data_IF_383683105161
#
_entry.id   IF_383683105161
#
_cell.length_a   1.000
_cell.length_b   1.000
_cell.length_c   1.000
_cell.angle_alpha   90.00
_cell.angle_beta   90.00
_cell.angle_gamma   90.00
#
_symmetry.space_group_name_H-M   'P 1'
#
loop_
_entity.id
_entity.type
_entity.pdbx_description
1 polymer ?
#
# COMPACT_ATOMS: atom_id res chain seq x y z
N UNK A 1 -60.31 -1.53 19.01
CA UNK A 1 -59.32 -2.74 18.14
C UNK A 1 -59.30 -1.46 16.61
N UNK A 2 -58.01 -0.83 16.56
CA UNK A 2 -56.69 -1.45 16.82
C UNK A 2 -55.65 -0.48 16.92
N UNK A 3 -55.05 -0.54 17.78
CA UNK A 3 -53.31 0.45 17.85
C UNK A 3 -52.98 0.74 16.62
N UNK A 4 -52.60 1.79 16.50
CA UNK A 4 -51.28 2.17 15.75
C UNK A 4 -50.03 3.09 16.76
N UNK A 5 -49.45 2.68 17.09
CA UNK A 5 -48.36 3.02 17.32
C UNK A 5 -47.72 3.67 17.26
N UNK A 6 -48.03 4.83 17.46
CA UNK A 6 -47.19 6.38 18.04
C UNK A 6 -45.89 6.30 18.69
N UNK A 7 -44.32 5.80 18.39
CA UNK A 7 -43.22 5.92 19.25
C UNK A 7 -42.89 7.57 19.80
N UNK A 8 -43.20 7.98 20.82
CA UNK A 8 -42.29 9.16 21.68
C UNK A 8 -41.57 9.55 21.06
N UNK A 9 -41.62 10.42 20.17
CA UNK A 9 -40.55 11.48 19.58
C UNK A 9 -40.67 12.71 20.77
N UNK A 10 -41.61 13.18 21.20
CA UNK A 10 -41.55 14.08 22.42
C UNK A 10 -40.85 14.27 23.47
N UNK A 11 -40.05 13.40 23.61
CA UNK A 11 -39.26 13.35 25.19
C UNK A 11 -38.41 13.28 25.43
N UNK A 12 -36.92 13.61 24.34
CA UNK A 12 -35.94 13.39 23.99
C UNK A 12 -35.24 14.80 23.68
N UNK A 13 -35.89 16.05 23.41
CA UNK A 13 -35.19 16.99 23.76
C UNK A 13 -35.44 17.90 24.66
N UNK A 14 -33.93 18.31 25.37
CA UNK A 14 -33.57 19.03 26.45
C UNK A 14 -33.58 20.33 26.11
N UNK A 15 -34.01 21.15 27.02
CA UNK A 15 -33.70 22.67 26.53
C UNK A 15 -33.40 23.03 25.63
N UNK A 16 -34.35 24.45 24.74
CA UNK A 16 -34.08 24.44 23.05
C UNK A 16 -32.78 25.15 23.14
N UNK A 17 -31.84 25.79 24.35
CA UNK A 17 -30.52 26.38 23.91
C UNK A 17 -29.67 24.90 23.51
N UNK A 18 -29.73 23.87 24.11
CA UNK A 18 -29.13 22.75 23.83
C UNK A 18 -28.86 22.18 22.44
N UNK A 19 -30.99 22.48 21.82
CA UNK A 19 -30.87 21.95 20.55
C UNK A 19 -29.99 23.11 19.51
N UNK A 20 -30.06 23.92 19.83
CA UNK A 20 -29.56 25.03 18.95
C UNK A 20 -28.05 24.83 18.54
N UNK A 21 -27.42 24.80 19.92
CA UNK A 21 -25.97 24.42 19.83
C UNK A 21 -25.33 22.97 19.09
N UNK A 22 -26.05 21.96 19.45
CA UNK A 22 -26.39 20.58 18.57
C UNK A 22 -26.32 20.35 17.22
N UNK A 23 -27.41 21.31 16.59
CA UNK A 23 -27.41 21.70 14.97
C UNK A 23 -26.12 22.21 14.66
N UNK A 24 -25.79 23.31 15.53
CA UNK A 24 -24.46 24.31 14.82
C UNK A 24 -23.39 23.15 14.77
N UNK A 25 -23.20 22.55 15.58
CA UNK A 25 -22.11 21.70 15.79
C UNK A 25 -21.87 20.71 14.57
N UNK A 26 -23.09 20.23 14.27
CA UNK A 26 -23.29 19.11 13.24
C UNK A 26 -23.29 19.38 11.83
N UNK A 27 -23.69 20.78 11.93
CA UNK A 27 -23.36 21.22 10.41
C UNK A 27 -22.45 22.80 10.32
N UNK A 28 -21.11 22.17 10.25
CA UNK A 28 -20.30 23.25 10.45
C UNK A 28 -20.08 23.83 9.33
N UNK A 29 -20.50 23.42 8.26
CA UNK A 29 -20.32 23.70 6.71
C UNK A 29 -21.32 24.73 6.08
N UNK A 30 -22.57 24.86 6.89
CA UNK A 30 -23.72 25.94 6.72
C UNK A 30 -23.70 26.71 7.54
N UNK A 31 -23.62 28.29 7.07
CA UNK A 31 -23.68 29.35 7.18
C UNK A 31 -25.00 30.07 7.94
N UNK A 32 -25.20 28.70 9.03
CA UNK A 32 -26.31 29.34 10.02
C UNK A 32 -25.81 29.63 11.42
N UNK A 33 -26.36 31.17 11.97
CA UNK A 33 -26.20 31.60 12.46
C UNK A 33 -27.61 30.89 13.97
N UNK A 34 -27.09 31.70 15.51
CA UNK A 34 -27.95 31.04 16.40
C UNK A 34 -29.18 32.00 16.34
N UNK A 35 -29.58 33.20 15.92
CA UNK A 35 -30.36 34.17 15.46
C UNK A 35 -30.92 33.49 14.90
N UNK A 36 -30.92 32.50 13.70
CA UNK A 36 -31.48 32.25 12.70
C UNK A 36 -32.60 31.17 12.93
N UNK A 37 -31.81 30.03 13.79
CA UNK A 37 -32.40 29.02 14.75
C UNK A 37 -33.39 29.66 15.55
N UNK A 38 -33.90 30.76 15.95
CA UNK A 38 -34.52 31.31 16.95
C UNK A 38 -35.53 31.74 16.58
N UNK A 39 -35.66 32.46 15.45
CA UNK A 39 -36.54 33.22 15.00
C UNK A 39 -36.96 32.03 13.40
N UNK A 40 -36.69 30.74 13.34
CA UNK A 40 -36.91 30.01 12.71
C UNK A 40 -37.20 28.20 13.22
N UNK A 41 -38.02 28.24 14.23
CA UNK A 41 -38.30 27.23 15.05
C UNK A 41 -38.61 26.08 14.27
N UNK A 42 -39.25 25.84 13.31
CA UNK A 42 -39.46 24.26 12.11
C UNK A 42 -38.26 23.95 11.79
N UNK A 43 -37.56 25.38 11.36
CA UNK A 43 -36.49 24.82 10.38
C UNK A 43 -35.14 24.22 11.55
N UNK A 44 -35.50 24.93 12.37
CA UNK A 44 -34.23 24.51 13.60
C UNK A 44 -34.58 22.76 14.11
N UNK A 45 -35.93 22.45 14.12
CA UNK A 45 -36.40 21.35 14.66
C UNK A 45 -36.05 20.15 12.96
N UNK A 46 -36.18 20.66 11.54
CA UNK A 46 -35.87 19.79 10.50
C UNK A 46 -34.44 19.52 10.41
N UNK A 47 -33.56 20.71 10.93
CA UNK A 47 -31.77 20.46 11.12
C UNK A 47 -31.85 19.30 12.19
N UNK A 48 -32.54 19.63 13.07
CA UNK A 48 -32.15 18.31 14.43
C UNK A 48 -32.47 16.81 13.85
N UNK A 49 -33.44 16.74 12.65
CA UNK A 49 -34.10 15.53 12.15
C UNK A 49 -32.98 14.96 11.42
N UNK A 50 -32.47 15.96 10.74
CA UNK A 50 -31.38 15.71 9.56
C UNK A 50 -30.12 15.42 10.23
N UNK A 51 -29.48 15.73 11.43
CA UNK A 51 -28.82 15.44 12.32
C UNK A 51 -28.40 14.11 12.49
N UNK A 52 -29.65 13.32 12.65
CA UNK A 52 -29.59 11.44 13.01
C UNK A 52 -29.42 11.00 11.49
N UNK A 53 -29.23 11.26 10.61
CA UNK A 53 -28.92 10.74 9.30
C UNK A 53 -27.81 11.56 8.46
N UNK A 54 -27.20 12.26 8.84
CA UNK A 54 -26.17 12.99 7.91
C UNK A 54 -25.02 13.60 9.07
N UNK A 55 -23.51 13.23 8.85
CA UNK A 55 -22.67 13.77 9.53
C UNK A 55 -22.11 15.23 9.35
N UNK A 56 -21.31 15.15 9.87
CA UNK A 56 -20.51 16.50 10.14
C UNK A 56 -19.92 17.68 8.37
N UNK A 57 -19.94 15.93 7.81
CA UNK A 57 -19.28 16.91 6.23
C UNK A 57 -20.33 16.90 5.00
N UNK A 58 -21.77 16.54 5.58
CA UNK A 58 -22.52 16.83 4.73
C UNK A 58 -23.02 15.13 4.10
N UNK A 59 -22.80 14.14 4.41
CA UNK A 59 -22.66 12.42 4.12
C UNK A 59 -23.82 11.90 5.09
N UNK A 60 -24.78 11.16 4.04
CA UNK A 60 -25.49 10.18 4.74
C UNK A 60 -24.70 9.24 6.05
N UNK A 61 -25.17 8.89 6.81
CA UNK A 61 -24.64 7.37 8.23
C UNK A 61 -24.71 5.84 7.16
N UNK A 62 -25.24 6.26 6.43
CA UNK A 62 -25.22 5.34 5.15
C UNK A 62 -24.12 4.93 4.32
N UNK A 63 -23.65 6.30 3.33
CA UNK A 63 -22.76 6.77 2.72
C UNK A 63 -21.92 6.98 2.95
N UNK A 64 -21.34 7.45 4.01
CA UNK A 64 -20.05 7.28 5.39
C UNK A 64 -19.77 5.73 5.24
N UNK A 65 -20.63 4.60 5.86
CA UNK A 65 -20.51 3.93 6.20
C UNK A 65 -19.96 3.18 4.85
N UNK A 66 -20.58 3.38 3.50
CA UNK A 66 -19.67 2.55 2.38
C UNK A 66 -18.59 3.09 1.72
N UNK A 67 -18.55 3.97 2.33
CA UNK A 67 -16.93 5.27 1.80
C UNK A 67 -15.95 4.89 3.08
N UNK A 68 -16.14 4.57 4.21
CA UNK A 68 -15.28 3.71 4.90
C UNK A 68 -15.29 1.90 4.62
N UNK A 69 -15.93 1.62 4.23
CA UNK A 69 -15.83 0.27 4.34
C UNK A 69 -15.08 0.08 2.89
N UNK A 70 -15.29 1.28 1.75
CA UNK A 70 -14.41 1.13 0.31
C UNK A 70 -12.89 1.55 0.66
N UNK A 71 -12.74 2.55 1.41
CA UNK A 71 -11.34 3.06 1.66
C UNK A 71 -10.74 1.58 2.38
N UNK A 72 -11.54 0.96 3.24
CA UNK A 72 -10.95 -0.27 3.80
C UNK A 72 -10.56 -0.96 2.87
N UNK A 73 -10.92 -1.44 2.13
CA UNK A 73 -10.95 -2.49 1.18
C UNK A 73 -9.85 -2.39 -0.35
N UNK A 74 -9.93 -0.58 -0.11
CA UNK A 74 -8.65 -0.24 -1.14
C UNK A 74 -7.05 -0.22 -0.12
N UNK A 75 -7.12 0.12 1.01
CA UNK A 75 -5.85 -0.06 2.13
C UNK A 75 -5.71 -1.81 1.93
N UNK A 76 -6.54 -2.58 1.99
CA UNK A 76 -6.72 -4.00 2.09
C UNK A 76 -5.73 -4.47 0.59
N UNK A 77 -6.37 -4.17 -0.47
CA UNK A 77 -6.23 -4.33 -1.81
C UNK A 77 -4.78 -3.86 -2.13
N UNK A 78 -4.36 -2.74 -1.77
CA UNK A 78 -2.86 -1.93 -1.84
C UNK A 78 -1.46 -2.56 -0.89
N UNK A 79 -2.28 -3.22 0.08
CA UNK A 79 -1.08 -3.99 0.95
C UNK A 79 -0.56 -5.23 0.62
N UNK A 80 -2.23 -6.20 -0.08
CA UNK A 80 -2.03 -7.30 -0.72
C UNK A 80 -0.98 -7.25 -1.91
N UNK A 81 -1.04 -6.35 -2.78
CA UNK A 81 -0.29 -5.82 -4.08
C UNK A 81 1.02 -5.09 -3.36
N UNK A 82 1.20 -4.77 -2.49
CA UNK A 82 2.91 -4.15 -1.76
C UNK A 82 3.45 -5.53 -1.64
N UNK A 83 2.37 -6.36 -0.88
CA UNK A 83 3.31 -7.61 -0.48
C UNK A 83 3.62 -8.65 -2.02
N UNK A 84 2.69 -8.66 -2.70
CA UNK A 84 2.50 -9.72 -3.58
C UNK A 84 4.31 -8.83 -4.77
N UNK A 85 3.55 -7.72 -4.64
CA UNK A 85 5.03 -6.88 -5.62
C UNK A 85 6.60 -6.80 -4.82
N UNK A 86 6.63 -7.10 -3.93
CA UNK A 86 8.01 -6.82 -3.27
C UNK A 86 8.32 -8.49 -2.85
N UNK A 87 7.23 -9.58 -2.91
CA UNK A 87 8.21 -11.17 -2.91
C UNK A 87 8.08 -11.02 -4.56
N UNK A 88 7.63 -10.70 -5.62
CA UNK A 88 8.01 -11.12 -6.74
C UNK A 88 8.99 -9.86 -7.42
N UNK A 89 9.29 -9.30 -6.76
CA UNK A 89 10.71 -8.39 -7.08
C UNK A 89 12.04 -9.25 -6.43
N UNK A 90 11.94 -9.63 -5.17
CA UNK A 90 12.50 -10.79 -3.94
C UNK A 90 12.84 -11.53 -5.05
N UNK A 91 11.99 -12.35 -5.51
CA UNK A 91 12.31 -13.51 -6.41
C UNK A 91 13.06 -13.22 -7.55
N UNK A 92 12.73 -11.87 -8.35
CA UNK A 92 13.62 -11.73 -9.57
C UNK A 92 14.92 -11.35 -9.29
N UNK A 93 15.60 -10.88 -8.09
CA UNK A 93 16.70 -10.09 -7.22
C UNK A 93 17.38 -11.87 -7.39
N UNK A 94 16.78 -12.49 -6.60
CA UNK A 94 17.26 -13.82 -6.10
C UNK A 94 17.96 -14.64 -7.87
N UNK A 95 16.81 -14.21 -8.50
CA UNK A 95 17.34 -15.40 -9.78
C UNK A 95 18.52 -14.00 -10.33
N UNK A 96 18.68 -12.94 -10.09
CA UNK A 96 19.90 -11.99 -11.13
C UNK A 96 20.79 -12.21 -10.02
N UNK A 97 20.78 -12.35 -9.36
CA UNK A 97 21.74 -12.83 -8.08
C UNK A 97 22.34 -14.12 -8.60
N UNK A 98 21.24 -15.03 -8.84
CA UNK A 98 22.13 -16.46 -8.92
C UNK A 98 23.16 -16.51 -10.42
N UNK A 99 22.50 -15.74 -11.36
CA UNK A 99 22.74 -15.57 -12.80
C UNK A 99 24.39 -14.99 -12.67
N UNK A 100 24.32 -13.74 -11.71
CA UNK A 100 25.56 -13.47 -11.71
C UNK A 100 26.64 -14.48 -10.99
N UNK A 101 26.36 -15.29 -10.11
CA UNK A 101 26.98 -16.06 -9.64
C UNK A 101 27.47 -17.19 -10.29
N UNK A 102 26.95 -17.65 -10.94
CA UNK A 102 26.86 -18.80 -12.08
C UNK A 102 27.63 -18.60 -12.88
N UNK A 103 27.96 -17.25 -13.50
CA UNK A 103 29.32 -17.00 -14.44
C UNK A 103 30.63 -16.62 -14.06
N UNK A 104 30.37 -16.52 -12.42
CA UNK A 104 31.56 -16.36 -11.39
C UNK A 104 32.35 -17.45 -10.68
N UNK A 105 31.14 -18.90 -10.61
CA UNK A 105 31.97 -20.32 -9.92
C UNK A 105 30.60 -21.07 -10.66
N UNK A 106 31.02 -22.05 -9.75
CA UNK A 106 30.37 -23.52 -10.39
C UNK A 106 29.58 -23.93 -8.98
N UNK A 107 28.14 -23.58 -9.36
CA UNK A 107 27.67 -23.53 -8.36
C UNK A 107 26.44 -25.44 -8.46
N UNK A 108 26.35 -25.82 -7.22
CA UNK A 108 26.03 -26.97 -6.96
C UNK A 108 24.83 -27.15 -7.84
N UNK A 109 24.76 -28.54 -8.64
CA UNK A 109 23.46 -28.85 -9.66
C UNK A 109 22.26 -28.92 -8.75
N UNK A 110 22.08 -28.98 -7.45
CA UNK A 110 20.37 -28.88 -7.09
C UNK A 110 20.46 -27.36 -6.53
N UNK A 111 21.24 -27.02 -6.85
CA UNK A 111 20.35 -25.33 -6.45
C UNK A 111 20.44 -24.63 -7.97
N UNK A 112 21.20 -25.17 -8.70
CA UNK A 112 21.24 -24.89 -10.30
C UNK A 112 19.30 -25.20 -10.52
N UNK A 113 19.17 -26.58 -10.63
CA UNK A 113 17.43 -27.19 -10.46
C UNK A 113 16.48 -26.30 -9.97
N UNK A 114 16.58 -25.49 -8.96
CA UNK A 114 15.87 -24.95 -7.83
C UNK A 114 15.56 -23.18 -8.87
N UNK A 115 17.02 -22.51 -9.04
CA UNK A 115 16.43 -21.21 -9.60
C UNK A 115 16.22 -21.53 -10.93
N UNK A 116 16.22 -22.19 -11.83
CA UNK A 116 15.93 -22.58 -13.22
C UNK A 116 14.29 -22.68 -13.13
N UNK A 117 13.92 -23.70 -11.93
CA UNK A 117 12.45 -23.99 -12.14
C UNK A 117 11.46 -22.63 -11.91
N UNK A 118 12.09 -21.72 -10.82
CA UNK A 118 11.79 -21.11 -10.40
C UNK A 118 12.19 -20.16 -11.48
N UNK A 119 13.05 -19.49 -11.83
CA UNK A 119 12.81 -18.59 -12.95
C UNK A 119 11.36 -18.94 -14.11
N UNK A 120 11.41 -20.05 -14.75
CA UNK A 120 11.17 -20.66 -15.53
C UNK A 120 9.37 -20.63 -15.49
N UNK A 121 9.15 -21.33 -13.79
CA UNK A 121 7.83 -20.52 -13.41
C UNK A 121 7.41 -19.07 -13.30
N UNK A 122 8.13 -18.18 -13.33
CA UNK A 122 7.91 -16.39 -13.05
C UNK A 122 7.53 -16.29 -14.48
N UNK A 123 8.47 -16.71 -15.70
CA UNK A 123 8.48 -16.42 -17.14
C UNK A 123 7.53 -16.91 -17.74
N UNK A 124 6.71 -18.24 -17.24
CA UNK A 124 5.65 -18.77 -17.92
C UNK A 124 4.43 -17.71 -17.09
N UNK A 125 4.04 -17.68 -15.94
CA UNK A 125 3.41 -17.08 -15.32
C UNK A 125 3.14 -15.40 -15.71
N UNK A 126 4.27 -14.88 -16.13
CA UNK A 126 3.98 -13.72 -16.49
C UNK A 126 3.48 -13.65 -18.03
N UNK A 127 4.12 -14.72 -18.76
CA UNK A 127 3.80 -14.29 -20.12
C UNK A 127 2.17 -14.58 -20.12
N UNK A 128 1.63 -16.10 -19.32
CA UNK A 128 0.23 -15.77 -19.71
C UNK A 128 -0.78 -14.69 -18.73
N UNK A 129 -0.14 -14.07 -17.72
CA UNK A 129 -0.68 -13.03 -17.47
C UNK A 129 -1.02 -11.51 -18.52
N UNK A 130 0.21 -11.48 -18.99
CA UNK A 130 -0.05 -10.98 -20.09
C UNK A 130 -1.06 -10.89 -21.28
N UNK A 131 -1.05 -12.59 -21.68
CA UNK A 131 -1.89 -12.87 -22.67
C UNK A 131 -3.31 -12.73 -22.13
N UNK A 132 -3.75 -13.06 -21.20
CA UNK A 132 -4.69 -13.04 -19.69
C UNK A 132 -5.55 -11.84 -20.24
N UNK A 133 -6.61 -11.61 -21.56
CA UNK A 133 -6.72 -10.40 -21.60
C UNK A 133 -8.32 -9.89 -21.35
N UNK A 134 -8.85 -10.76 -19.71
CA UNK A 134 -9.49 -10.26 -19.49
C UNK A 134 -10.22 -9.37 -18.87
N UNK A 135 -9.60 -8.38 -19.08
CA UNK A 135 -9.97 -6.95 -18.61
C UNK A 135 -9.91 -5.54 -19.59
N UNK A 136 -10.14 -6.39 -21.19
CA UNK A 136 -10.63 -5.04 -22.05
C UNK A 136 -11.45 -5.72 -22.92
N UNK A 137 -12.96 -5.50 -22.92
CA UNK A 137 -13.50 -6.02 -23.80
C UNK A 137 -13.71 -6.17 -25.20
N UNK A 138 -12.57 -5.92 -25.94
CA UNK A 138 -12.39 -5.91 -26.84
C UNK A 138 -11.93 -7.36 -27.70
N UNK A 139 -13.28 -7.89 -28.22
CA UNK A 139 -13.10 -8.99 -29.04
C UNK A 139 -12.09 -9.30 -29.97
N UNK A 140 -11.43 -8.17 -30.37
CA UNK A 140 -11.34 -8.60 -32.21
C UNK A 140 -9.39 -8.00 -32.22
N UNK A 141 -9.00 -8.10 -30.80
CA UNK A 141 -7.37 -7.89 -30.62
C UNK A 141 -6.98 -8.98 -30.95
N UNK A 142 -6.23 -9.41 -32.23
CA UNK A 142 -5.27 -11.10 -32.21
C UNK A 142 -4.37 -11.19 -31.02
N UNK A 143 -4.35 -12.45 -30.27
CA UNK A 143 -3.45 -13.17 -29.81
C UNK A 143 -2.12 -12.45 -29.95
N UNK A 144 -1.60 -11.98 -28.89
CA UNK A 144 0.26 -11.22 -29.19
C UNK A 144 0.95 -12.52 -29.57
N UNK A 145 1.06 -12.93 -30.96
CA UNK A 145 1.84 -14.22 -31.87
C UNK A 145 1.07 -15.64 -32.62
N UNK A 146 -0.39 -15.32 -31.57
CA UNK A 146 -1.52 -16.25 -31.88
C UNK A 146 -1.15 -17.47 -30.43
N UNK A 147 -0.23 -16.89 -29.79
CA UNK A 147 -0.29 -17.93 -28.31
C UNK A 147 -1.87 -17.73 -27.35
N UNK A 148 -2.12 -19.06 -27.29
CA UNK A 148 -3.12 -18.73 -26.31
C UNK A 148 -2.48 -18.94 -24.29
N UNK A 149 -3.02 -18.49 -23.41
CA UNK A 149 -2.33 -18.44 -21.92
C UNK A 149 -2.38 -19.75 -21.61
N UNK A 150 -3.38 -21.05 -22.27
CA UNK A 150 -2.94 -21.95 -22.30
C UNK A 150 -1.70 -23.27 -22.34
N UNK A 151 -1.54 -22.96 -24.11
CA UNK A 151 -0.17 -23.36 -24.70
C UNK A 151 1.11 -22.55 -23.80
N UNK A 152 0.98 -21.38 -23.64
CA UNK A 152 2.02 -21.04 -22.55
C UNK A 152 2.54 -21.72 -21.22
N UNK A 153 1.17 -22.07 -20.39
CA UNK A 153 1.12 -22.87 -19.11
C UNK A 153 1.07 -24.42 -19.66
N UNK A 154 1.46 -25.02 -20.76
CA UNK A 154 2.13 -26.44 -21.36
C UNK A 154 3.53 -26.13 -21.03
N UNK A 155 4.28 -24.80 -21.17
CA UNK A 155 6.00 -24.60 -20.97
C UNK A 155 6.20 -25.00 -19.49
N UNK A 156 5.43 -25.02 -18.67
CA UNK A 156 5.69 -25.41 -16.88
C UNK A 156 6.76 -26.42 -16.97
N UNK A 157 7.50 -26.03 -15.92
CA UNK A 157 8.10 -27.18 -15.48
C UNK A 157 7.78 -28.59 -15.11
N UNK A 158 8.20 -30.15 -14.92
CA UNK A 158 7.56 -30.84 -14.33
C UNK A 158 6.70 -30.41 -12.73
N UNK A 159 5.99 -31.06 -12.76
CA UNK A 159 5.10 -30.88 -11.37
C UNK A 159 6.14 -31.60 -10.26
N UNK A 160 6.46 -32.54 -10.11
CA UNK A 160 7.35 -32.66 -9.30
C UNK A 160 8.87 -31.75 -8.62
N UNK A 161 9.51 -30.84 -9.37
CA UNK A 161 10.35 -29.99 -9.80
C UNK A 161 9.16 -28.21 -8.84
N UNK A 162 8.52 -28.20 -9.53
CA UNK A 162 7.33 -26.81 -8.98
C UNK A 162 7.53 -27.38 -7.56
N UNK A 163 6.75 -28.48 -7.14
CA UNK A 163 6.54 -29.00 -5.71
C UNK A 163 7.59 -28.91 -4.82
N UNK A 164 8.75 -29.60 -5.43
CA UNK A 164 10.29 -29.33 -4.38
C UNK A 164 10.73 -28.14 -4.03
N UNK A 165 10.69 -27.07 -5.31
CA UNK A 165 10.92 -25.61 -5.01
C UNK A 165 9.89 -24.96 -4.69
N UNK A 166 8.75 -25.27 -4.34
CA UNK A 166 7.98 -24.64 -4.02
C UNK A 166 7.51 -25.02 -2.31
N UNK A 167 8.06 -26.32 -1.87
CA UNK A 167 8.59 -26.58 -0.28
C UNK A 167 10.10 -26.01 -0.13
N UNK A 168 11.13 -25.67 -1.06
CA UNK A 168 11.97 -25.36 -0.69
C UNK A 168 12.15 -23.60 -0.36
N UNK A 169 11.37 -22.77 -0.92
CA UNK A 169 11.02 -21.12 -1.39
C UNK A 169 11.23 -20.22 -0.46
N UNK A 170 10.40 -20.79 0.72
CA UNK A 170 10.48 -19.79 1.60
C UNK A 170 11.62 -19.76 2.56
N UNK A 171 12.23 -21.21 2.71
CA UNK A 171 13.88 -20.77 3.30
C UNK A 171 14.92 -19.77 2.87
N UNK A 172 14.57 -20.41 0.89
CA UNK A 172 15.27 -19.40 0.03
C UNK A 172 15.04 -17.52 0.55
N UNK A 173 14.24 -17.77 0.50
CA UNK A 173 13.63 -16.59 0.44
C UNK A 173 13.68 -15.86 1.68
N UNK A 174 13.74 -16.15 2.77
CA UNK A 174 13.89 -15.88 4.34
C UNK A 174 15.94 -15.61 3.89
N UNK A 175 16.60 -16.45 3.92
CA UNK A 175 17.46 -16.33 3.66
C UNK A 175 18.10 -15.36 2.98
N UNK A 176 17.78 -14.90 1.95
CA UNK A 176 18.15 -13.87 0.94
C UNK A 176 17.76 -12.66 1.65
N UNK A 177 16.46 -12.42 2.26
CA UNK A 177 16.21 -11.56 3.06
C UNK A 177 16.98 -10.99 4.30
N UNK A 178 17.30 -12.29 4.74
CA UNK A 178 18.23 -12.38 6.01
C UNK A 178 19.36 -11.48 6.01
N UNK A 179 20.19 -11.62 4.54
CA UNK A 179 21.96 -11.85 3.74
C UNK A 179 21.39 -9.93 3.75
N UNK A 180 20.09 -9.91 3.07
CA UNK A 180 20.32 -8.26 2.28
C UNK A 180 19.91 -7.29 3.39
N UNK A 181 19.30 -7.46 4.51
CA UNK A 181 19.25 -6.85 5.54
C UNK A 181 20.33 -6.83 6.37
N UNK A 182 21.16 -7.38 6.67
CA UNK A 182 22.80 -7.57 7.15
C UNK A 182 23.25 -6.69 6.39
N UNK A 183 23.72 -7.20 5.62
CA UNK A 183 24.58 -6.11 4.24
C UNK A 183 23.84 -4.97 4.08
N UNK A 184 22.50 -4.28 4.49
CA UNK A 184 22.20 -2.86 4.57
C UNK A 184 22.63 -2.18 6.22
N UNK A 185 22.42 -3.49 7.04
CA UNK A 185 22.84 -2.91 8.62
C UNK A 185 24.71 -2.58 8.25
N UNK A 186 25.49 -3.44 7.87
CA UNK A 186 26.85 -3.23 7.79
C UNK A 186 27.20 -2.26 6.60
N UNK A 187 26.61 -1.48 6.15
CA UNK A 187 26.79 -0.36 5.15
C UNK A 187 26.39 0.98 5.77
N UNK A 188 25.39 0.71 7.22
CA UNK A 188 25.14 1.90 7.53
C UNK A 188 26.32 2.11 9.22
N UNK A 189 26.71 0.66 9.27
CA UNK A 189 27.40 0.73 10.69
C UNK A 189 28.60 -0.27 10.25
N UNK A 190 29.50 -0.41 9.71
CA UNK A 190 30.45 -0.92 9.41
C UNK A 190 31.52 -1.62 10.78
N UNK A 191 30.85 -0.93 11.61
CA UNK A 191 31.73 -1.30 13.21
C UNK A 191 31.16 -2.61 13.56
N UNK A 192 29.52 -2.79 13.20
CA UNK A 192 29.20 -4.36 13.91
C UNK A 192 29.27 -5.55 12.47
N UNK A 193 30.76 -5.33 11.75
CA UNK A 193 30.76 -5.99 10.37
C UNK A 193 31.06 -7.88 11.14
N UNK A 194 32.12 -6.90 12.53
CA UNK A 194 33.13 -8.37 13.39
C UNK A 194 31.97 -8.97 14.23
N UNK A 195 31.08 -8.75 14.33
CA UNK A 195 29.78 -9.08 15.59
C UNK A 195 29.51 -10.53 15.01
N UNK A 196 29.34 -11.30 16.04
CA UNK A 196 28.43 -12.54 16.18
C UNK A 196 27.06 -12.62 15.09
N UNK A 197 26.67 -13.58 14.50
CA UNK A 197 25.29 -13.49 13.59
C UNK A 197 24.39 -13.44 14.66
N UNK A 198 24.60 -13.86 15.88
CA UNK A 198 23.43 -13.34 16.71
C UNK A 198 23.12 -12.36 17.39
N UNK A 199 23.93 -11.28 17.72
CA UNK A 199 24.32 -10.20 17.80
C UNK A 199 23.85 -9.27 16.94
N UNK A 200 23.89 -9.55 15.39
CA UNK A 200 23.77 -9.08 14.03
C UNK A 200 22.14 -8.70 13.92
N UNK A 201 21.36 -10.12 14.52
CA UNK A 201 20.32 -10.35 14.26
C UNK A 201 19.51 -9.84 15.37
N UNK A 202 19.94 -9.45 16.33
CA UNK A 202 19.13 -8.63 17.23
C UNK A 202 19.58 -7.23 17.02
N UNK A 203 20.51 -6.95 16.39
CA UNK A 203 20.69 -5.30 15.80
C UNK A 203 19.58 -5.44 14.55
N UNK A 204 19.15 -6.02 13.73
CA UNK A 204 17.91 -5.92 12.94
C UNK A 204 16.65 -5.35 12.90
N UNK A 205 16.51 -5.59 14.88
CA UNK A 205 15.15 -5.13 15.24
C UNK A 205 15.53 -3.24 14.79
N UNK A 206 16.24 -2.90 14.72
CA UNK A 206 16.68 -1.42 14.93
C UNK A 206 17.00 -1.15 13.53
N UNK A 207 17.01 -1.43 12.34
CA UNK A 207 17.16 -1.36 11.21
C UNK A 207 16.24 -0.41 10.61
N UNK A 208 15.10 -0.37 10.59
CA UNK A 208 13.85 0.01 10.68
C UNK A 208 14.05 2.06 11.23
N UNK A 209 14.14 1.84 12.52
CA UNK A 209 14.67 3.64 12.72
C UNK A 209 15.81 3.57 12.00
N UNK A 210 16.98 3.23 11.80
CA UNK A 210 17.93 3.89 11.19
C UNK A 210 18.06 3.79 9.73
N UNK A 211 17.12 2.96 8.83
CA UNK A 211 16.62 4.01 7.39
C UNK A 211 15.69 4.56 7.66
N UNK A 212 14.91 4.85 8.76
CA UNK A 212 14.40 6.30 8.66
C UNK A 212 14.94 7.64 9.33
N UNK A 213 16.11 7.40 9.58
CA UNK A 213 16.79 8.36 10.48
C UNK A 213 17.54 9.01 9.06
N UNK A 214 17.70 7.93 8.04
CA UNK A 214 18.98 8.36 7.16
C UNK A 214 17.42 8.81 5.92
N UNK A 215 16.48 8.17 5.85
CA UNK A 215 15.77 9.20 5.18
C UNK A 215 15.15 10.30 5.07
N UNK A 216 15.02 10.98 6.41
CA UNK A 216 14.88 11.86 6.77
C UNK A 216 16.06 13.05 6.67
N UNK A 217 17.13 12.38 7.07
CA UNK A 217 18.39 13.17 6.56
C UNK A 217 18.17 13.77 5.43
N UNK A 218 18.40 12.11 4.19
CA UNK A 218 18.03 12.41 2.92
C UNK A 218 17.23 13.63 2.12
N UNK A 219 15.71 13.57 2.60
CA UNK A 219 14.62 14.23 2.87
C UNK A 219 15.42 15.61 2.64
N UNK A 220 15.82 16.25 4.31
CA UNK A 220 16.38 17.35 4.69
C UNK A 220 17.62 17.77 3.60
N UNK A 221 18.51 16.45 3.11
CA UNK A 221 19.73 16.92 2.33
C UNK A 221 19.17 17.84 0.55
N UNK A 222 18.08 17.11 0.13
CA UNK A 222 17.28 17.46 -0.86
C UNK A 222 17.18 19.14 -0.99
N UNK A 223 16.44 19.00 0.14
CA UNK A 223 15.69 20.69 0.27
C UNK A 223 16.76 21.73 0.44
N UNK A 224 17.65 21.42 1.51
CA UNK A 224 18.48 22.33 1.23
C UNK A 224 19.42 22.24 -0.42
N UNK A 225 19.53 21.06 -0.68
CA UNK A 225 20.33 21.20 -2.02
C UNK A 225 19.82 21.99 -3.14
N UNK A 226 18.12 22.08 -3.32
CA UNK A 226 16.77 22.52 -3.91
C UNK A 226 17.29 24.30 -3.35
N UNK A 227 17.69 24.44 -2.42
CA UNK A 227 17.37 25.71 -1.72
C UNK A 227 18.58 26.67 -2.20
N UNK A 228 20.05 26.22 -2.26
CA UNK A 228 21.29 26.65 -2.41
C UNK A 228 21.32 25.87 -4.07
N UNK A 229 20.64 25.50 -4.61
CA UNK A 229 20.53 25.50 -6.34
C UNK A 229 19.82 27.16 -6.47
N UNK A 230 18.67 27.28 -5.97
CA UNK A 230 17.78 28.81 -6.18
C UNK A 230 18.88 30.12 -5.91
N UNK A 231 19.55 29.75 -5.04
CA UNK A 231 20.45 30.61 -4.24
C UNK A 231 21.82 31.06 -5.69
N UNK A 232 22.34 30.01 -5.60
CA UNK A 232 23.49 29.72 -7.38
C UNK A 232 22.66 30.38 -8.51
N UNK A 233 21.40 29.86 -8.98
CA UNK A 233 21.13 31.09 -10.06
C UNK A 233 20.73 32.12 -9.82
N UNK A 234 20.16 32.48 -8.76
CA UNK A 234 20.65 33.91 -8.21
C UNK A 234 21.70 34.70 -8.31
N UNK A 235 22.61 34.13 -7.42
CA UNK A 235 23.84 34.79 -7.86
C UNK A 235 24.46 34.64 -9.36
N UNK A 236 24.04 33.93 -10.21
CA UNK A 236 24.58 34.01 -11.13
C UNK A 236 23.82 35.07 -12.39
N UNK A 237 22.97 35.06 -12.03
CA UNK A 237 21.97 36.75 -12.62
C UNK A 237 22.62 37.71 -12.51
N UNK A 238 23.18 37.81 -11.21
CA UNK A 238 23.80 38.72 -10.81
C UNK A 238 25.22 39.63 -11.30
N UNK A 239 26.24 38.25 -10.98
CA UNK A 239 26.91 38.25 -12.18
C UNK A 239 27.28 38.49 -13.45
N UNK A 240 25.97 38.19 -14.39
CA UNK A 240 26.01 38.42 -15.43
C UNK A 240 24.93 39.73 -16.36
N UNK A 241 24.61 40.47 -15.21
CA UNK A 241 23.80 41.54 -15.63
C UNK A 241 24.72 42.97 -15.28
#
# INVERSE_FOLDING_TARGET
MSDSFEPTITSLFGNGNGLHQQVLASFPLCDVTEEDLTQNPQFCKLLATLTQHVDRTGLTVSLKAELDKAEQELQNQRRFWLWSESLYRGLQEMTQDYCVRKHRSSVPPDQNKFYETMERCLLVAQCALKLDHSSTPNLDQPSVLGLTPQQVMELMPPEENVQRMKASLPRHVERHLREKCLSLLSYYQPEWEHESEGLKSNKLVHLSGLLNEEKRRSETLKETSRENTVMLQRQTQLYLS
#
